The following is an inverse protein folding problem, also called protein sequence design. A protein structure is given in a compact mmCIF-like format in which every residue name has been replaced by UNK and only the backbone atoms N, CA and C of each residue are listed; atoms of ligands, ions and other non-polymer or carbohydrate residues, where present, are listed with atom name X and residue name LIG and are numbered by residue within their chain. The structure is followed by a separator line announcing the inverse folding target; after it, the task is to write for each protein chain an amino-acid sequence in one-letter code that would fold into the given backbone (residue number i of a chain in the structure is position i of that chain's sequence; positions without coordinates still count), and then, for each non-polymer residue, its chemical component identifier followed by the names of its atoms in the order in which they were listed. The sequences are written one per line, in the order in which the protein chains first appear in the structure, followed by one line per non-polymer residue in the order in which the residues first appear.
data_IF_491671127619
#
_entry.id   IF_491671127619
#
_cell.length_a   1.000
_cell.length_b   1.000
_cell.length_c   1.000
_cell.angle_alpha   90.00
_cell.angle_beta   90.00
_cell.angle_gamma   90.00
#
_symmetry.space_group_name_H-M   'P 1'
#
loop_
_entity.id
_entity.type
_entity.pdbx_description
1 polymer ?
#
# COMPACT_ATOMS: atom_id res chain seq x y z
N UNK A 1 -15.93 9.69 -59.18
CA UNK A 1 -16.55 10.48 -58.49
C UNK A 1 -14.81 10.79 -57.00
N UNK A 2 -14.36 11.56 -57.48
CA UNK A 2 -13.34 11.98 -56.66
C UNK A 2 -13.59 12.90 -55.34
N UNK A 3 -12.68 12.96 -54.33
CA UNK A 3 -12.91 13.70 -52.95
C UNK A 3 -14.37 12.61 -52.09
N UNK A 4 -13.20 12.02 -50.81
CA UNK A 4 -12.17 12.96 -50.16
C UNK A 4 -11.63 11.64 -49.49
N UNK A 5 -10.24 11.74 -49.90
CA UNK A 5 -9.06 11.43 -48.84
C UNK A 5 -8.11 12.68 -48.81
N UNK A 6 -8.46 13.43 -47.64
CA UNK A 6 -7.71 15.17 -47.67
C UNK A 6 -6.35 14.23 -47.41
N UNK A 7 -4.99 14.80 -48.39
CA UNK A 7 -4.09 14.68 -48.38
C UNK A 7 -3.44 15.31 -47.25
N UNK A 8 -2.74 15.06 -46.55
CA UNK A 8 -1.90 16.08 -45.49
C UNK A 8 -0.84 16.78 -45.82
N UNK A 9 -1.06 18.28 -45.73
CA UNK A 9 0.02 19.32 -46.74
C UNK A 9 2.09 19.03 -45.77
N UNK A 10 2.18 18.64 -46.72
CA UNK A 10 3.78 18.32 -46.43
C UNK A 10 4.59 19.22 -45.41
N UNK A 11 3.72 20.67 -45.30
CA UNK A 11 3.96 21.76 -44.05
C UNK A 11 3.54 20.78 -42.79
N UNK A 12 2.75 20.11 -42.85
CA UNK A 12 1.82 19.65 -41.41
C UNK A 12 2.88 18.54 -41.21
N UNK A 13 3.48 17.65 -42.49
CA UNK A 13 4.29 16.05 -41.70
C UNK A 13 5.15 16.75 -41.52
N UNK A 14 6.11 17.56 -42.04
CA UNK A 14 7.08 18.21 -41.48
C UNK A 14 7.18 19.06 -39.54
N UNK A 15 6.15 19.73 -39.60
CA UNK A 15 5.78 19.79 -37.86
C UNK A 15 5.61 18.54 -37.30
N UNK A 16 4.58 17.67 -37.66
CA UNK A 16 4.73 16.44 -36.71
C UNK A 16 5.82 15.78 -36.37
N UNK A 17 6.75 15.54 -37.52
CA UNK A 17 8.18 14.97 -37.37
C UNK A 17 9.05 15.57 -36.05
N UNK A 18 9.17 17.35 -36.32
CA UNK A 18 9.83 18.02 -35.68
C UNK A 18 9.15 18.21 -34.13
N UNK A 19 8.00 18.01 -33.81
CA UNK A 19 7.25 17.70 -32.80
C UNK A 19 7.66 16.48 -32.03
N UNK A 20 8.02 14.65 -32.89
CA UNK A 20 7.76 13.97 -32.48
C UNK A 20 9.72 13.95 -32.26
N UNK A 21 10.44 14.61 -32.90
CA UNK A 21 12.06 14.42 -32.63
C UNK A 21 12.15 14.83 -31.62
N UNK A 22 11.15 16.16 -30.93
CA UNK A 22 11.23 17.33 -29.57
C UNK A 22 11.15 16.56 -28.52
N UNK A 23 9.82 15.53 -28.49
CA UNK A 23 9.36 14.66 -28.04
C UNK A 23 11.08 13.33 -27.28
N UNK A 24 11.16 12.79 -28.61
CA UNK A 24 12.38 11.82 -28.11
C UNK A 24 13.47 12.38 -27.51
N UNK A 25 13.71 13.63 -27.75
CA UNK A 25 15.20 14.46 -27.21
C UNK A 25 14.83 14.27 -25.74
N UNK A 26 13.25 15.18 -25.70
CA UNK A 26 12.76 14.63 -23.90
C UNK A 26 12.98 13.58 -23.64
N UNK A 27 12.57 12.33 -23.74
CA UNK A 27 12.60 11.14 -23.34
C UNK A 27 14.08 10.94 -22.95
N UNK A 28 14.83 11.16 -24.15
CA UNK A 28 16.17 10.51 -23.82
C UNK A 28 16.75 11.12 -23.16
N UNK A 29 16.44 12.70 -22.51
CA UNK A 29 17.08 13.02 -21.36
C UNK A 29 16.69 12.85 -20.07
N UNK A 30 15.23 12.40 -20.06
CA UNK A 30 14.44 12.09 -18.82
C UNK A 30 15.16 10.61 -18.69
N UNK A 31 15.37 9.67 -19.46
CA UNK A 31 15.91 8.19 -19.04
C UNK A 31 17.20 8.69 -18.71
N UNK A 32 17.90 9.17 -19.38
CA UNK A 32 19.62 9.35 -18.95
C UNK A 32 19.91 10.19 -17.96
N UNK A 33 18.97 10.93 -17.03
CA UNK A 33 18.49 11.38 -16.03
C UNK A 33 18.43 10.33 -14.93
N UNK A 34 17.50 9.88 -15.12
CA UNK A 34 16.90 8.51 -14.29
C UNK A 34 17.88 7.59 -14.48
N UNK A 35 19.08 7.10 -15.43
CA UNK A 35 19.72 6.14 -15.04
C UNK A 35 20.83 6.76 -14.32
N UNK A 36 21.49 8.11 -14.83
CA UNK A 36 22.10 8.78 -13.56
C UNK A 36 22.33 9.07 -11.92
N UNK A 37 20.85 9.14 -12.05
CA UNK A 37 20.32 9.02 -10.35
C UNK A 37 19.69 7.78 -9.93
N UNK A 38 20.76 6.17 -10.14
CA UNK A 38 20.49 5.60 -9.86
C UNK A 38 21.34 5.47 -8.79
N UNK A 39 20.62 5.05 -7.65
CA UNK A 39 21.57 4.61 -6.42
C UNK A 39 20.75 3.38 -5.74
N UNK A 40 20.25 3.64 -4.33
CA UNK A 40 19.52 2.64 -3.46
C UNK A 40 18.50 2.02 -3.55
N UNK A 41 17.62 2.08 -4.75
CA UNK A 41 16.62 2.25 -5.69
C UNK A 41 15.32 3.35 -5.62
N UNK A 42 14.73 3.02 -6.44
CA UNK A 42 13.23 4.01 -6.03
C UNK A 42 11.95 2.89 -6.00
N UNK A 43 11.28 2.88 -4.86
CA UNK A 43 10.49 2.05 -4.80
C UNK A 43 9.26 2.83 -4.24
N UNK A 44 8.16 2.71 -4.22
CA UNK A 44 7.07 3.11 -3.27
C UNK A 44 7.36 2.86 -1.86
N UNK A 45 6.69 3.19 -0.68
CA UNK A 45 6.58 3.25 0.55
C UNK A 45 5.75 2.53 0.79
N UNK A 46 5.76 1.37 1.65
CA UNK A 46 5.28 0.48 2.11
C UNK A 46 4.64 0.87 3.66
N UNK A 47 3.45 1.09 3.97
CA UNK A 47 2.46 1.21 4.87
C UNK A 47 2.88 0.36 6.10
N UNK A 48 3.19 -0.59 5.37
CA UNK A 48 3.02 -2.26 6.51
C UNK A 48 4.35 -2.14 7.34
N UNK A 49 5.19 -1.97 6.67
CA UNK A 49 6.74 -1.86 6.71
C UNK A 49 7.04 -0.70 8.05
N UNK A 50 6.40 0.86 7.57
CA UNK A 50 6.42 1.69 8.05
C UNK A 50 5.43 1.33 9.39
N UNK A 51 4.91 0.85 9.61
CA UNK A 51 3.93 0.58 10.72
C UNK A 51 4.67 -0.64 11.35
N UNK A 52 5.92 -1.15 11.40
CA UNK A 52 6.36 -1.85 12.60
C UNK A 52 7.60 -1.16 12.67
N UNK A 53 8.36 -0.61 11.84
CA UNK A 53 9.07 0.61 12.28
C UNK A 53 8.76 1.63 12.98
N UNK A 54 7.45 2.03 13.11
CA UNK A 54 6.68 3.43 13.92
C UNK A 54 6.65 2.55 15.61
N UNK A 55 6.50 1.03 15.68
CA UNK A 55 6.46 0.58 16.53
C UNK A 55 7.25 0.41 17.64
N UNK A 56 8.56 0.29 17.23
CA UNK A 56 10.01 0.53 17.78
C UNK A 56 10.53 2.05 19.04
N UNK A 57 9.93 1.02 20.37
CA UNK A 57 10.65 2.27 21.64
C UNK A 57 11.64 2.56 21.63
N UNK A 58 12.20 4.28 21.78
CA UNK A 58 13.01 4.80 22.00
C UNK A 58 14.29 3.68 23.07
N UNK A 59 15.44 3.85 22.14
CA UNK A 59 16.51 2.86 22.90
C UNK A 59 17.35 3.58 24.39
N UNK A 60 16.92 4.58 24.62
CA UNK A 60 16.98 5.02 26.08
C UNK A 60 16.47 5.11 26.97
N UNK A 61 14.77 4.26 26.72
CA UNK A 61 13.44 3.87 27.33
C UNK A 61 12.99 4.60 27.69
N UNK A 62 12.45 6.10 27.24
CA UNK A 62 11.55 6.75 26.97
C UNK A 62 10.14 6.21 26.42
N UNK A 63 9.12 6.46 26.85
CA UNK A 63 8.12 6.21 26.76
C UNK A 63 7.45 6.99 25.31
N UNK A 64 8.42 6.85 24.29
CA UNK A 64 7.97 7.38 22.78
C UNK A 64 8.66 6.87 22.19
N UNK A 65 7.89 6.94 20.88
CA UNK A 65 8.77 5.86 19.40
C UNK A 65 9.99 6.69 19.08
N UNK A 66 11.07 5.64 18.54
CA UNK A 66 12.01 5.54 18.25
C UNK A 66 12.38 6.43 17.19
N UNK A 67 11.58 6.39 16.12
CA UNK A 67 10.76 7.15 15.24
C UNK A 67 10.10 7.77 14.54
N UNK A 68 10.11 8.66 15.39
CA UNK A 68 8.26 9.31 15.28
C UNK A 68 7.65 10.17 13.54
N UNK A 69 9.20 9.97 12.53
CA UNK A 69 8.57 10.39 11.23
C UNK A 69 8.08 9.40 10.57
N UNK A 70 7.67 7.72 11.46
CA UNK A 70 7.32 6.80 10.74
C UNK A 70 5.69 7.29 11.49
N UNK A 71 5.36 7.28 12.51
CA UNK A 71 3.90 7.40 12.81
C UNK A 71 3.46 8.68 11.93
N UNK A 72 4.04 9.65 11.66
CA UNK A 72 3.85 11.11 10.74
C UNK A 72 3.49 10.78 9.54
N UNK A 73 4.19 9.85 8.63
CA UNK A 73 4.19 9.60 7.45
C UNK A 73 2.58 8.72 7.46
N UNK A 74 2.33 7.58 8.58
CA UNK A 74 1.18 6.82 8.67
C UNK A 74 0.05 7.89 8.94
N UNK A 75 -0.36 8.94 9.68
CA UNK A 75 -0.94 9.82 10.08
C UNK A 75 -1.44 10.72 8.38
N UNK A 76 -0.25 11.18 7.77
CA UNK A 76 -0.21 11.59 6.61
C UNK A 76 -1.08 11.11 5.47
N UNK A 77 -0.52 10.01 5.23
CA UNK A 77 -1.35 8.56 4.05
C UNK A 77 -2.47 8.01 4.21
N UNK A 78 -3.15 8.25 4.97
CA UNK A 78 -3.83 7.65 4.99
C UNK A 78 -5.12 7.95 3.98
N UNK A 79 -5.61 6.86 3.04
CA UNK A 79 -6.48 6.97 2.15
C UNK A 79 -7.77 7.54 2.26
N UNK A 80 -8.57 8.14 1.17
CA UNK A 80 -10.26 8.53 1.73
C UNK A 80 -11.24 7.87 2.09
N UNK A 81 -10.97 6.54 2.00
CA UNK A 81 -11.72 5.50 1.87
C UNK A 81 -11.50 4.89 3.43
N UNK A 82 -10.41 5.09 4.28
CA UNK A 82 -10.06 5.06 5.65
C UNK A 82 -8.73 3.56 5.59
N UNK A 83 -8.34 3.31 4.40
CA UNK A 83 -7.52 2.62 4.56
C UNK A 83 -6.00 2.94 3.89
N UNK A 84 -4.90 2.10 4.38
CA UNK A 84 -3.48 2.33 3.89
C UNK A 84 -3.30 1.49 2.78
N UNK A 85 -2.48 1.85 1.66
CA UNK A 85 -2.05 0.69 0.65
C UNK A 85 -1.45 1.48 -0.64
N UNK A 86 -1.84 0.80 -1.45
CA UNK A 86 -1.68 1.27 -3.28
C UNK A 86 -2.75 2.57 -3.29
N UNK A 87 -2.60 3.75 -4.03
CA UNK A 87 -4.04 4.40 -3.92
C UNK A 87 -4.25 4.14 -5.46
N UNK A 88 -3.80 3.38 -6.31
CA UNK A 88 -3.85 3.15 -7.77
C UNK A 88 -4.62 1.95 -7.91
N UNK A 89 -4.14 0.73 -6.70
CA UNK A 89 -4.62 -0.40 -6.92
C UNK A 89 -5.44 -1.05 -5.84
N UNK A 90 -6.18 -1.60 -6.00
CA UNK A 90 -7.21 -2.02 -4.88
C UNK A 90 -7.23 -3.54 -5.34
N UNK A 91 -6.23 -3.86 -4.16
CA UNK A 91 -6.41 -5.73 -3.26
C UNK A 91 -6.45 -5.90 -2.29
N UNK A 92 -7.69 -6.62 -1.91
CA UNK A 92 -7.90 -7.11 -0.59
C UNK A 92 -6.91 -7.15 0.47
N UNK A 93 -6.28 -8.26 0.02
CA UNK A 93 -4.75 -8.57 1.11
C UNK A 93 -3.99 -7.36 1.19
N UNK A 94 -3.55 -6.15 0.40
CA UNK A 94 -2.44 -5.52 0.27
C UNK A 94 -3.56 -4.62 1.20
N UNK A 95 -4.48 -3.90 1.00
CA UNK A 95 -5.46 -3.17 2.04
C UNK A 95 -5.56 -3.10 3.19
N UNK A 96 -5.91 -4.59 3.25
CA UNK A 96 -6.16 -5.03 5.08
C UNK A 96 -5.15 -4.82 5.40
N UNK A 97 -4.30 -5.88 5.02
CA UNK A 97 -2.61 -6.06 6.11
C UNK A 97 -2.11 -4.43 6.35
N UNK A 98 -2.03 -3.67 5.50
CA UNK A 98 -1.42 -2.43 5.34
C UNK A 98 -2.19 -1.63 6.58
N UNK A 99 -3.82 -1.15 6.35
CA UNK A 99 -4.67 -0.80 7.11
C UNK A 99 -4.47 -1.26 8.69
N UNK A 100 -4.48 -2.56 8.67
CA UNK A 100 -4.49 -3.47 10.28
C UNK A 100 -2.78 -3.06 10.75
N UNK A 101 -1.75 -2.74 10.24
CA UNK A 101 -0.76 -2.42 10.92
C UNK A 101 -0.69 -1.25 10.90
N UNK A 102 -1.18 -0.19 10.26
CA UNK A 102 -1.39 1.07 10.82
C UNK A 102 -2.01 1.22 11.97
N UNK A 103 -3.24 0.73 12.10
CA UNK A 103 -3.94 0.71 13.39
C UNK A 103 -3.49 0.56 14.49
N UNK A 104 -2.70 -0.73 14.43
CA UNK A 104 -1.71 -1.33 15.54
C UNK A 104 -0.96 -0.07 15.77
N UNK A 105 0.18 0.45 15.38
CA UNK A 105 1.01 1.62 15.40
C UNK A 105 0.43 2.62 16.10
N UNK A 106 -0.73 3.37 15.30
CA UNK A 106 -1.32 4.29 15.99
C UNK A 106 -2.02 4.43 17.43
N UNK A 107 -2.66 3.02 17.06
CA UNK A 107 -3.02 2.66 18.93
C UNK A 107 -1.94 2.24 19.22
N UNK A 108 -1.02 1.81 19.43
CA UNK A 108 -0.31 1.39 20.52
C UNK A 108 0.69 2.57 21.29
N UNK A 109 0.51 3.74 20.36
CA UNK A 109 1.11 5.06 21.07
C UNK A 109 0.24 6.40 21.24
N UNK A 110 -1.34 5.66 21.15
CA UNK A 110 -2.73 6.35 21.45
C UNK A 110 -2.62 7.97 20.81
N UNK A 111 -2.36 7.94 19.80
CA UNK A 111 -2.52 9.02 18.87
C UNK A 111 -3.47 8.91 17.26
N UNK A 112 -3.98 10.03 17.04
CA UNK A 112 -5.05 9.83 15.54
C UNK A 112 -5.91 8.75 15.61
N UNK A 113 -6.42 8.78 16.86
CA UNK A 113 -7.67 7.98 17.15
C UNK A 113 -9.21 7.92 15.78
N UNK A 114 -9.15 9.27 15.46
CA UNK A 114 -10.01 9.66 14.28
C UNK A 114 -9.37 8.57 12.86
N UNK A 115 -8.34 8.77 12.86
CA UNK A 115 -7.60 7.78 11.69
C UNK A 115 -7.87 6.12 12.22
N UNK A 116 -7.82 5.68 13.74
CA UNK A 116 -7.95 4.58 13.89
C UNK A 116 -9.46 4.22 13.73
N UNK A 117 -10.26 4.74 13.82
CA UNK A 117 -11.83 4.54 14.03
C UNK A 117 -12.35 4.31 12.18
N UNK A 118 -11.41 5.01 10.96
CA UNK A 118 -11.90 4.79 9.91
C UNK A 118 -11.28 3.96 9.50
N UNK A 119 -9.89 3.31 9.76
CA UNK A 119 -9.40 2.09 9.38
C UNK A 119 -9.88 1.14 10.01
N UNK A 120 -10.88 1.11 11.25
CA UNK A 120 -11.21 0.07 12.18
C UNK A 120 -12.53 -0.33 11.12
N UNK A 121 -13.18 0.54 10.73
CA UNK A 121 -14.64 0.53 10.08
C UNK A 121 -14.33 -0.07 8.16
N UNK A 122 -13.10 0.01 8.02
CA UNK A 122 -12.93 -0.17 6.39
C UNK A 122 -12.73 -1.69 6.42
N UNK A 123 -11.48 -2.06 7.93
CA UNK A 123 -11.21 -3.47 7.76
C UNK A 123 -12.47 -4.48 8.26
N UNK A 124 -13.19 -4.16 8.67
CA UNK A 124 -14.38 -4.53 9.45
C UNK A 124 -15.56 -5.06 8.26
N UNK A 125 -15.35 -3.73 7.48
CA UNK A 125 -16.30 -3.66 5.83
C UNK A 125 -15.97 -4.60 4.25
N UNK A 126 -14.37 -4.79 4.33
CA UNK A 126 -13.96 -5.49 3.81
C UNK A 126 -13.36 -6.47 3.97
N UNK A 127 -13.12 -7.07 4.71
CA UNK A 127 -12.62 -8.86 5.32
C UNK A 127 -13.40 -9.55 4.79
N UNK A 128 -14.70 -9.40 4.06
CA UNK A 128 -15.15 -10.72 3.00
C UNK A 128 -14.76 -10.34 2.17
N UNK A 129 -14.06 -9.33 1.45
CA UNK A 129 -13.35 -9.44 -0.24
C UNK A 129 -12.11 -10.53 -0.32
N UNK A 130 -11.86 -10.99 0.99
CA UNK A 130 -10.87 -11.77 0.69
C UNK A 130 -10.99 -13.23 0.65
N UNK A 131 -12.19 -13.64 0.65
CA UNK A 131 -12.86 -14.73 -0.06
C UNK A 131 -12.94 -15.04 -1.61
N UNK A 132 -13.02 -13.68 -1.94
CA UNK A 132 -13.24 -13.77 -3.67
C UNK A 132 -12.31 -13.18 -4.53
N UNK A 133 -10.52 -13.13 -3.74
CA UNK A 133 -9.19 -12.80 -4.49
C UNK A 133 -8.49 -13.79 -4.58
N UNK A 134 -7.98 -13.75 -5.90
CA UNK A 134 -7.22 -14.73 -6.55
C UNK A 134 -6.58 -14.89 -5.63
N UNK A 135 -5.39 -15.84 -5.51
CA UNK A 135 -4.46 -16.66 -4.29
C UNK A 135 -3.70 -15.99 -5.31
N UNK A 136 -3.07 -16.04 -6.45
CA UNK A 136 -1.94 -15.54 -7.34
C UNK A 136 -1.75 -13.91 -6.89
N UNK A 137 -2.34 -13.91 -6.08
CA UNK A 137 -1.90 -11.92 -5.96
C UNK A 137 -1.97 -11.85 -4.09
N UNK A 138 -1.63 -12.97 -3.77
CA UNK A 138 -1.75 -13.13 -2.47
C UNK A 138 -0.13 -12.95 -1.80
N UNK A 139 -0.65 -11.41 -0.89
CA UNK A 139 0.65 -10.74 -0.30
C UNK A 139 1.64 -11.75 0.00
N UNK A 140 2.84 -11.93 -0.30
CA UNK A 140 3.49 -12.87 -0.01
C UNK A 140 3.86 -12.84 1.91
N UNK A 141 3.55 -13.98 2.99
CA UNK A 141 3.37 -14.01 4.58
C UNK A 141 2.03 -13.84 4.94
N UNK A 142 1.17 -13.57 3.57
CA UNK A 142 -0.06 -12.78 4.67
C UNK A 142 -0.66 -13.62 5.35
N UNK A 143 -0.50 -14.87 5.23
CA UNK A 143 -1.14 -15.89 6.06
C UNK A 143 -0.63 -16.02 7.04
N UNK A 144 0.54 -15.52 7.51
CA UNK A 144 1.24 -15.76 8.62
C UNK A 144 1.17 -14.43 9.44
N UNK A 145 1.34 -13.37 8.53
CA UNK A 145 1.70 -12.14 8.96
C UNK A 145 0.19 -11.58 9.94
N UNK A 146 -0.90 -11.34 8.87
CA UNK A 146 -1.99 -10.78 9.24
C UNK A 146 -2.62 -11.71 10.38
N UNK A 147 -2.59 -12.87 10.53
CA UNK A 147 -3.04 -13.40 12.05
C UNK A 147 -2.38 -12.77 13.15
N UNK A 148 -1.05 -12.90 12.88
CA UNK A 148 -0.45 -12.37 14.04
C UNK A 148 -0.83 -10.49 14.07
N UNK A 149 -0.97 -9.83 13.16
CA UNK A 149 -1.60 -8.65 13.58
C UNK A 149 -2.92 -8.36 13.94
N UNK A 150 -3.62 -9.55 13.52
CA UNK A 150 -4.98 -9.63 14.69
C UNK A 150 -4.85 -9.66 15.86
N UNK A 151 -4.03 -10.63 16.53
CA UNK A 151 -3.64 -11.08 17.67
C UNK A 151 -3.00 -9.62 18.31
N UNK A 152 -2.22 -9.50 17.79
CA UNK A 152 -2.07 -7.96 18.42
C UNK A 152 -2.74 -6.46 18.55
N UNK A 153 -3.87 -6.77 17.10
CA UNK A 153 -4.95 -5.58 17.38
C UNK A 153 -5.71 -6.35 18.79
N UNK A 154 -6.04 -7.32 19.24
CA UNK A 154 -6.59 -8.07 20.22
C UNK A 154 -6.28 -7.18 21.36
N UNK A 155 -5.03 -7.20 21.57
CA UNK A 155 -4.38 -7.28 22.87
C UNK A 155 -4.47 -5.34 23.12
N UNK A 156 -4.72 -4.33 21.88
CA UNK A 156 -4.82 -3.54 22.13
C UNK A 156 -6.40 -2.93 22.35
N UNK A 157 -7.53 -4.00 22.69
CA UNK A 157 -8.56 -3.45 22.80
C UNK A 157 -9.22 -3.38 21.00
N UNK A 158 -8.69 -3.38 20.18
CA UNK A 158 -9.39 -3.44 18.66
C UNK A 158 -10.19 -4.56 18.53
N UNK A 159 -11.17 -4.71 18.50
CA UNK A 159 -12.06 -5.34 18.47
C UNK A 159 -12.65 -5.87 16.64
N UNK A 160 -11.94 -6.71 16.21
CA UNK A 160 -12.40 -7.12 14.49
C UNK A 160 -13.05 -8.28 14.37
N UNK A 161 -14.53 -8.55 13.57
CA UNK A 161 -15.01 -10.10 13.64
C UNK A 161 -14.70 -11.25 13.38
N UNK A 162 -14.18 -11.61 14.00
CA UNK A 162 -13.10 -12.52 14.11
C UNK A 162 -14.08 -14.26 14.02
N UNK A 163 -15.77 -14.51 13.10
CA UNK A 163 -16.17 -15.37 12.85
C UNK A 163 -16.52 -15.74 11.36
N UNK A 164 -15.70 -14.86 10.64
CA UNK A 164 -15.50 -15.45 8.78
C UNK A 164 -14.75 -16.41 8.89
N UNK A 165 -15.81 -16.95 7.60
CA UNK A 165 -14.83 -18.53 6.73
C UNK A 165 -13.44 -18.24 6.65
N UNK A 166 -13.11 -16.90 6.25
CA UNK A 166 -11.98 -16.16 5.79
C UNK A 166 -10.81 -16.24 6.74
N UNK A 167 -11.37 -15.94 8.21
CA UNK A 167 -10.26 -15.91 8.83
C UNK A 167 -9.69 -17.26 9.47
N UNK A 168 -10.99 -18.07 9.85
CA UNK A 168 -10.64 -19.38 9.88
C UNK A 168 -9.38 -20.22 9.26
N UNK A 169 -9.31 -19.91 7.74
CA UNK A 169 -9.14 -20.27 6.97
C UNK A 169 -7.55 -20.18 6.83
N UNK A 170 -7.74 -18.67 7.36
CA UNK A 170 -6.28 -18.41 6.89
C UNK A 170 -5.43 -18.42 8.86
N UNK A 171 -6.00 -18.77 9.97
CA UNK A 171 -5.77 -19.39 10.91
C UNK A 171 -5.35 -20.90 10.89
N UNK A 172 -5.98 -21.70 10.12
CA UNK A 172 -5.53 -22.54 9.55
C UNK A 172 -4.58 -23.03 8.61
N UNK A 173 -4.25 -22.07 8.10
CA UNK A 173 -3.31 -21.81 7.12
C UNK A 173 -1.89 -21.58 7.75
N UNK A 174 -2.19 -20.78 8.26
CA UNK A 174 -1.08 -20.14 9.65
C UNK A 174 -0.30 -21.48 10.26
N UNK A 175 -1.28 -22.46 10.84
CA UNK A 175 -1.10 -23.49 11.85
C UNK A 175 -0.15 -24.18 10.74
N UNK A 176 -0.94 -24.61 9.92
CA UNK A 176 0.28 -25.47 8.49
C UNK A 176 1.55 -24.91 8.22
N UNK A 177 1.57 -23.64 7.97
CA UNK A 177 2.75 -23.36 7.44
C UNK A 177 3.63 -23.26 8.87
N UNK A 178 3.31 -23.02 10.28
CA UNK A 178 4.19 -22.47 11.52
C UNK A 178 4.90 -24.18 11.95
N UNK A 179 3.99 -25.91 11.15
CA UNK A 179 4.56 -26.95 11.42
C UNK A 179 5.47 -27.40 10.84
N UNK A 180 5.77 -26.97 9.62
CA UNK A 180 6.69 -27.38 8.38
C UNK A 180 7.97 -26.39 9.06
#
# INVERSE_FOLDING_TARGET
RKCLLSRMDDNQVEVLEVSASNEIKKLDHIIKSMLGSMDGGEISTSAYDTAWVALIKDIDGNDAPQFPSCLQWIADNQLPDGSWGDDKIFLAHDRLINTLACIVALKSWNIHLDKCEKGISFVKGNLSKLENENEEHTTCGFEVAFPSLLEIARSLDIEIPDHSHVLQNIYAMRNFKLKR
#
